data_IF_538396322007
#
_entry.id   IF_538396322007
#
_cell.length_a   1.000
_cell.length_b   1.000
_cell.length_c   1.000
_cell.angle_alpha   90.00
_cell.angle_beta   90.00
_cell.angle_gamma   90.00
#
_symmetry.space_group_name_H-M   'P 1'
#
loop_
_entity.id
_entity.type
_entity.pdbx_description
1 polymer ?
#
# COMPACT_ATOMS: atom_id res chain seq x y z
N UNK A 1 6.24 -0.54 -11.04
CA UNK A 1 6.74 -1.71 -10.01
C UNK A 1 7.20 -1.08 -8.82
N UNK A 2 6.93 -1.31 -7.43
CA UNK A 2 7.36 -0.58 -6.23
C UNK A 2 7.76 -1.72 -5.29
N UNK A 3 8.82 -1.81 -4.63
CA UNK A 3 8.83 -2.68 -3.26
C UNK A 3 8.57 -1.86 -2.19
N UNK A 4 8.31 -2.74 -1.24
CA UNK A 4 7.64 -1.84 0.24
C UNK A 4 8.31 -2.68 0.86
N UNK A 5 8.49 -2.49 2.01
CA UNK A 5 9.52 -2.95 3.39
C UNK A 5 8.07 -3.34 4.89
N UNK A 6 7.44 -4.03 4.66
CA UNK A 6 6.24 -4.62 5.51
C UNK A 6 6.98 -5.13 6.34
N UNK A 7 5.87 -5.01 7.76
CA UNK A 7 5.99 -5.91 8.82
C UNK A 7 5.16 -6.47 9.26
N UNK A 8 3.78 -5.94 9.09
CA UNK A 8 2.45 -6.51 8.70
C UNK A 8 1.53 -6.47 7.59
N UNK A 9 0.47 -6.86 6.75
CA UNK A 9 0.03 -6.84 5.73
C UNK A 9 -1.17 -7.45 5.99
N UNK A 10 -2.60 -6.68 5.95
CA UNK A 10 -3.70 -7.24 6.26
C UNK A 10 -4.13 -8.16 5.00
N UNK A 11 -4.95 -9.18 5.29
CA UNK A 11 -5.28 -9.87 4.18
C UNK A 11 -6.18 -9.55 3.21
N UNK A 12 -6.85 -8.55 3.02
CA UNK A 12 -7.23 -7.86 1.87
C UNK A 12 -6.54 -7.12 0.79
N UNK A 13 -5.14 -6.27 1.87
CA UNK A 13 -3.85 -6.02 1.33
C UNK A 13 -2.95 -6.75 0.32
N UNK A 14 -3.35 -8.01 0.82
CA UNK A 14 -2.55 -9.26 0.27
C UNK A 14 -3.56 -9.61 -0.53
N UNK A 15 -4.75 -10.09 -0.95
CA UNK A 15 -5.41 -10.31 -1.73
C UNK A 15 -5.27 -9.46 -2.90
N UNK A 16 -5.32 -8.09 -2.87
CA UNK A 16 -5.30 -6.93 -4.36
C UNK A 16 -3.79 -7.10 -4.48
N UNK A 17 -2.78 -7.20 -3.80
CA UNK A 17 -1.80 -7.12 -4.43
C UNK A 17 -1.21 -8.06 -5.35
N UNK A 18 -1.87 -9.79 -4.62
CA UNK A 18 -1.68 -10.52 -5.86
C UNK A 18 -2.80 -10.93 -7.11
N UNK A 19 -3.66 -9.75 -6.97
CA UNK A 19 -4.65 -9.39 -8.32
C UNK A 19 -4.21 -8.98 -9.22
N UNK A 20 -3.33 -8.30 -8.81
CA UNK A 20 -2.48 -7.31 -9.57
C UNK A 20 -1.08 -7.91 -9.64
N UNK A 21 -1.06 -8.84 -9.88
CA UNK A 21 0.69 -10.07 -10.49
C UNK A 21 1.36 -9.29 -9.16
N UNK A 22 1.41 -8.30 -8.21
CA UNK A 22 2.36 -8.26 -7.14
C UNK A 22 2.59 -9.71 -6.42
N UNK A 23 3.34 -9.61 -4.67
CA UNK A 23 4.01 -10.64 -4.32
C UNK A 23 4.16 -10.12 -3.14
N UNK A 24 4.08 -11.03 -2.21
CA UNK A 24 4.87 -10.97 -0.91
C UNK A 24 5.59 -11.94 -0.28
N UNK A 25 6.97 -11.77 0.08
CA UNK A 25 8.10 -12.64 -0.23
C UNK A 25 8.75 -12.04 1.76
N UNK A 26 9.03 -12.62 2.59
CA UNK A 26 8.95 -12.46 3.80
C UNK A 26 8.55 -11.02 4.36
N UNK A 27 9.25 -10.01 4.47
CA UNK A 27 9.03 -8.76 4.79
C UNK A 27 8.99 -7.81 3.48
N UNK A 28 9.18 -8.29 2.28
CA UNK A 28 8.85 -7.47 1.33
C UNK A 28 7.83 -7.85 0.47
N UNK A 29 6.80 -6.36 0.11
CA UNK A 29 5.92 -6.70 -0.89
C UNK A 29 6.30 -5.88 -2.10
N UNK A 30 5.92 -6.22 -3.39
CA UNK A 30 6.04 -6.08 -4.45
C UNK A 30 5.30 -5.50 -5.30
N UNK A 31 4.55 -4.52 -5.04
CA UNK A 31 3.36 -3.74 -6.33
C UNK A 31 3.77 -3.68 -7.31
N UNK A 32 2.85 -3.78 -8.60
CA UNK A 32 2.47 -4.05 -9.45
C UNK A 32 1.51 -3.54 -9.97
N UNK A 33 1.43 -3.12 -11.33
CA UNK A 33 0.18 -2.70 -11.94
C UNK A 33 -0.65 -1.28 -11.21
N UNK A 34 -0.42 -1.09 -10.10
CA UNK A 34 -0.56 0.33 -9.52
C UNK A 34 -0.86 1.60 -10.83
N UNK A 35 -2.08 2.78 -10.13
CA UNK A 35 -2.32 3.37 -11.30
C UNK A 35 -1.46 5.00 -10.73
N UNK A 36 -1.88 4.97 -9.11
CA UNK A 36 -0.97 6.57 -8.35
C UNK A 36 -0.70 6.33 -7.43
N UNK A 37 -0.02 6.93 -6.62
CA UNK A 37 0.32 7.18 -4.96
C UNK A 37 -0.52 8.54 -4.72
N UNK A 38 -0.98 8.65 -3.87
CA UNK A 38 -1.08 9.99 -3.03
C UNK A 38 -0.57 9.99 -1.47
N UNK A 39 0.24 10.83 -0.60
CA UNK A 39 1.06 11.02 0.52
C UNK A 39 -0.01 11.50 1.45
N UNK A 40 -0.29 10.38 2.58
CA UNK A 40 -0.51 10.69 3.78
C UNK A 40 -0.70 11.91 4.55
N UNK A 41 -1.91 12.48 4.80
CA UNK A 41 -2.02 13.49 5.86
C UNK A 41 -1.72 13.45 7.59
N UNK A 42 -1.29 14.11 8.15
CA UNK A 42 -1.63 13.83 9.74
C UNK A 42 -2.67 14.63 9.57
N UNK A 43 -3.21 15.33 11.30
CA UNK A 43 -4.43 15.98 11.69
C UNK A 43 -4.19 17.49 11.06
N UNK A 44 -2.75 18.32 10.76
CA UNK A 44 -2.84 19.14 10.38
C UNK A 44 -2.08 19.33 8.98
N UNK A 45 -3.10 18.75 8.21
CA UNK A 45 -2.94 18.65 6.51
C UNK A 45 -1.12 18.73 6.22
N UNK A 46 -0.04 18.01 7.00
CA UNK A 46 0.81 18.06 6.75
C UNK A 46 1.41 16.55 6.12
N UNK A 47 2.10 16.90 5.27
CA UNK A 47 2.35 15.54 4.65
C UNK A 47 3.80 14.29 5.53
N UNK A 48 2.84 13.19 5.68
CA UNK A 48 3.85 12.31 6.59
C UNK A 48 4.77 11.67 5.65
N UNK A 49 5.90 11.81 5.96
CA UNK A 49 7.33 11.45 4.75
C UNK A 49 6.90 9.66 4.94
N UNK A 50 6.74 9.05 4.41
CA UNK A 50 6.97 7.38 4.05
C UNK A 50 5.46 7.09 4.16
N UNK A 51 4.69 7.53 4.57
CA UNK A 51 3.16 7.01 4.49
C UNK A 51 2.67 7.57 3.57
N UNK A 52 1.77 6.44 2.82
CA UNK A 52 1.30 6.73 1.39
C UNK A 52 0.13 5.67 0.89
N UNK A 53 -0.75 6.33 0.18
CA UNK A 53 -1.80 5.02 -0.30
C UNK A 53 -1.81 5.24 -1.73
N UNK A 54 -1.82 3.78 -1.98
CA UNK A 54 -1.33 3.47 -3.48
C UNK A 54 -2.65 2.77 -4.11
N UNK A 55 -3.10 3.00 -5.18
CA UNK A 55 -4.46 2.94 -5.63
C UNK A 55 -4.26 2.29 -6.88
N UNK A 56 -5.32 1.18 -7.09
CA UNK A 56 -5.00 0.43 -8.32
C UNK A 56 -6.26 0.13 -9.19
N UNK A 57 -6.17 -0.18 -10.67
CA UNK A 57 -7.04 0.05 -11.39
C UNK A 57 -8.65 -0.22 -10.94
N UNK A 58 -9.10 -1.08 -10.48
CA UNK A 58 -10.65 -1.31 -9.52
C UNK A 58 -10.76 0.30 -8.91
N UNK A 59 -9.79 1.36 -8.79
CA UNK A 59 -10.36 2.28 -7.64
C UNK A 59 -10.30 1.71 -6.08
N UNK A 60 -9.57 0.53 -5.70
CA UNK A 60 -9.17 -0.06 -4.50
C UNK A 60 -8.00 0.59 -4.22
N UNK A 61 -7.54 0.32 -2.68
CA UNK A 61 -6.57 1.40 -2.89
C UNK A 61 -5.43 0.29 -1.29
N UNK A 62 -4.21 0.15 -1.00
CA UNK A 62 -3.61 -0.19 -0.18
C UNK A 62 -3.39 1.16 0.69
N UNK A 63 -3.63 1.45 1.56
CA UNK A 63 -2.64 2.66 2.72
C UNK A 63 -1.50 1.79 3.31
N UNK A 64 0.42 2.07 3.05
CA UNK A 64 0.97 1.89 3.27
C UNK A 64 1.69 3.33 4.91
N UNK A 65 2.30 2.62 5.73
CA UNK A 65 2.45 3.46 7.33
C UNK A 65 3.94 3.03 7.15
N UNK A 66 4.48 4.13 8.32
CA UNK A 66 6.06 4.40 8.79
C UNK A 66 5.98 3.11 9.20
N UNK A 67 5.62 2.10 10.26
CA UNK A 67 5.60 1.60 10.64
C UNK A 67 6.15 -0.10 9.78
N UNK A 68 6.05 0.28 8.82
CA UNK A 68 5.67 -0.73 7.34
C UNK A 68 4.34 -1.82 7.60
N UNK A 69 3.38 -1.13 7.99
CA UNK A 69 1.82 -2.01 7.90
C UNK A 69 1.27 -1.36 6.42
N UNK A 70 0.85 -2.32 5.77
CA UNK A 70 -0.24 -2.52 4.83
C UNK A 70 -0.96 -2.76 5.11
N UNK A 71 -2.36 -1.85 4.56
CA UNK A 71 -3.46 -1.94 5.24
C UNK A 71 -4.46 -2.02 3.85
N UNK A 72 -5.58 -2.84 3.42
CA UNK A 72 -6.97 -2.71 2.60
C UNK A 72 -7.04 -1.52 2.89
N UNK A 73 -7.64 -0.73 1.77
CA UNK A 73 -8.71 0.79 2.14
C UNK A 73 -9.56 0.50 0.43
N UNK A 74 -11.37 0.29 1.50
CA UNK A 74 -12.21 0.05 0.18
C UNK A 74 -12.67 1.61 0.55
N UNK A 75 -12.85 1.86 -1.26
CA UNK A 75 -13.51 3.21 -1.46
C UNK A 75 -15.12 2.87 -1.14
#
# INVERSE_FOLDING_TARGET
MKTLYCTTITSGALNLIRSYEGEVSGCEAIICHYVHEEPSRDKHGCIVENAFKVYFPNSEAICYTLSGEISYVLK
#
